data_IF_598185094936
#
_entry.id   IF_598185094936
#
_cell.length_a   1.000
_cell.length_b   1.000
_cell.length_c   1.000
_cell.angle_alpha   90.00
_cell.angle_beta   90.00
_cell.angle_gamma   90.00
#
_symmetry.space_group_name_H-M   'P 1'
#
loop_
_entity.id
_entity.type
_entity.pdbx_description
1 polymer ?
#
# COMPACT_ATOMS: atom_id res chain seq x y z
N UNK A 1 -2.22 -30.52 -42.37
CA UNK A 1 -0.47 -29.93 -41.69
C UNK A 1 -0.68 -28.38 -41.13
N UNK A 2 -1.08 -27.44 -41.89
CA UNK A 2 -1.09 -26.36 -41.50
C UNK A 2 -2.28 -25.45 -40.36
N UNK A 3 -3.64 -26.65 -40.24
CA UNK A 3 -4.03 -25.99 -38.86
C UNK A 3 -3.31 -27.05 -37.79
N UNK A 4 -2.55 -27.81 -38.08
CA UNK A 4 -1.68 -28.51 -36.62
C UNK A 4 -0.85 -27.48 -36.52
N UNK A 5 0.20 -27.01 -37.03
CA UNK A 5 1.11 -25.94 -36.88
C UNK A 5 0.25 -24.48 -36.63
N UNK A 6 -0.91 -23.88 -36.67
CA UNK A 6 -1.41 -22.92 -36.08
C UNK A 6 -2.06 -23.10 -34.69
N UNK A 7 -2.53 -24.36 -34.02
CA UNK A 7 -3.11 -24.68 -33.07
C UNK A 7 -1.97 -25.12 -32.45
N UNK A 8 -0.43 -25.63 -32.67
CA UNK A 8 0.80 -25.72 -31.66
C UNK A 8 1.25 -24.59 -31.06
N UNK A 9 1.23 -23.32 -32.30
CA UNK A 9 1.65 -21.81 -32.40
C UNK A 9 0.73 -20.87 -31.28
N UNK A 10 -1.05 -21.35 -30.80
CA UNK A 10 -1.30 -20.36 -30.13
C UNK A 10 -1.36 -21.21 -28.92
N UNK A 11 -1.34 -22.45 -28.44
CA UNK A 11 -0.72 -23.21 -27.55
C UNK A 11 0.71 -22.50 -26.69
N UNK A 12 1.77 -22.30 -27.50
CA UNK A 12 2.84 -21.83 -27.30
C UNK A 12 2.87 -20.62 -26.75
N UNK A 13 2.05 -19.62 -27.39
CA UNK A 13 1.52 -18.54 -26.79
C UNK A 13 1.01 -18.10 -25.65
N UNK A 14 0.32 -19.04 -25.85
CA UNK A 14 -0.85 -19.04 -24.16
C UNK A 14 0.33 -19.92 -23.37
N UNK A 15 0.92 -20.55 -23.20
CA UNK A 15 2.41 -21.13 -22.48
C UNK A 15 3.04 -19.92 -22.02
N UNK A 16 3.38 -19.00 -23.05
CA UNK A 16 4.42 -18.01 -22.58
C UNK A 16 3.95 -17.25 -22.03
N UNK A 17 2.70 -16.55 -22.21
CA UNK A 17 1.64 -15.48 -21.29
C UNK A 17 1.71 -15.99 -20.04
N UNK A 18 1.82 -17.19 -19.74
CA UNK A 18 1.58 -17.65 -18.19
C UNK A 18 3.08 -17.80 -18.00
N UNK A 19 4.19 -17.68 -18.23
CA UNK A 19 5.03 -17.64 -17.46
C UNK A 19 5.93 -16.11 -17.26
N UNK A 20 5.10 -15.01 -17.78
CA UNK A 20 5.84 -13.50 -17.90
C UNK A 20 5.14 -13.24 -16.35
N UNK A 21 4.58 -13.55 -16.01
CA UNK A 21 3.49 -12.85 -15.15
C UNK A 21 3.87 -13.95 -13.99
N UNK A 22 4.64 -13.29 -12.91
CA UNK A 22 5.09 -13.41 -11.89
C UNK A 22 3.68 -13.79 -10.54
N UNK A 23 3.58 -13.54 -9.41
CA UNK A 23 1.90 -13.96 -8.51
C UNK A 23 2.04 -12.95 -8.14
N UNK A 24 0.85 -12.33 -8.61
CA UNK A 24 0.13 -10.93 -8.61
C UNK A 24 -0.06 -10.98 -6.64
N UNK A 25 0.63 -9.89 -6.41
CA UNK A 25 -0.31 -9.60 -5.00
C UNK A 25 -1.64 -8.80 -5.28
N UNK A 26 -2.22 -9.29 -4.65
CA UNK A 26 -3.70 -9.02 -4.30
C UNK A 26 -4.45 -8.19 -2.84
N UNK A 27 -3.30 -8.56 -2.16
CA UNK A 27 -3.70 -8.21 -0.75
C UNK A 27 -2.59 -7.69 0.03
N UNK A 28 -2.29 -6.50 0.73
CA UNK A 28 -1.28 -6.62 1.92
C UNK A 28 -1.68 -6.49 3.36
N UNK A 29 -0.60 -7.11 4.31
CA UNK A 29 -1.27 -6.60 5.18
C UNK A 29 0.07 -6.17 6.11
N UNK A 30 0.06 -5.28 7.10
CA UNK A 30 1.43 -4.71 7.61
C UNK A 30 0.90 -5.14 9.22
N UNK A 31 1.51 -5.50 10.01
CA UNK A 31 1.31 -5.93 11.69
C UNK A 31 2.30 -5.07 12.18
N UNK A 32 1.92 -4.26 12.80
CA UNK A 32 2.63 -2.58 13.69
C UNK A 32 3.43 -3.54 14.81
N UNK A 33 2.77 -4.14 15.57
CA UNK A 33 3.35 -5.10 16.76
C UNK A 33 4.07 -6.33 16.67
N UNK A 34 4.32 -6.56 15.21
CA UNK A 34 4.75 -8.02 14.71
C UNK A 34 6.22 -7.29 13.56
N UNK A 35 6.24 -5.89 13.07
CA UNK A 35 7.02 -5.51 12.52
C UNK A 35 7.43 -6.11 11.48
N UNK A 36 5.87 -6.80 10.80
CA UNK A 36 5.80 -7.60 9.42
C UNK A 36 5.01 -6.94 8.42
N UNK A 37 5.70 -6.88 6.95
CA UNK A 37 4.56 -6.53 5.70
C UNK A 37 4.39 -8.19 5.35
N UNK A 38 3.02 -8.28 5.49
CA UNK A 38 3.25 -9.94 4.63
C UNK A 38 2.09 -9.60 2.60
N UNK A 39 2.64 -10.08 1.84
CA UNK A 39 2.26 -9.90 0.93
C UNK A 39 0.90 -11.66 0.23
N UNK A 40 0.13 -10.98 -0.12
CA UNK A 40 -0.66 -12.65 -0.32
C UNK A 40 -1.28 -12.28 -2.01
N UNK A 41 -1.44 -13.58 -2.68
CA UNK A 41 -1.82 -13.81 -3.77
C UNK A 41 -3.55 -14.06 -3.99
N UNK A 42 -3.90 -14.15 -5.19
CA UNK A 42 -5.06 -14.08 -5.76
C UNK A 42 -6.01 -15.37 -4.64
N UNK A 43 -5.71 -16.55 -4.59
CA UNK A 43 -5.86 -17.69 -3.67
C UNK A 43 -5.79 -17.62 -2.42
N UNK A 44 -5.40 -16.02 -1.54
CA UNK A 44 -5.40 -15.81 -0.20
C UNK A 44 -4.01 -16.37 0.39
N UNK A 45 -3.05 -17.27 -0.44
CA UNK A 45 -1.66 -18.05 0.49
C UNK A 45 -0.60 -16.48 0.55
N UNK A 46 0.47 -16.80 1.05
CA UNK A 46 1.20 -15.87 1.73
C UNK A 46 2.27 -15.93 0.39
N UNK A 47 2.30 -14.85 -0.08
CA UNK A 47 3.43 -15.06 -1.42
C UNK A 47 4.76 -14.32 -0.81
N UNK A 48 5.08 -13.61 0.11
CA UNK A 48 5.95 -12.91 0.87
C UNK A 48 5.54 -12.21 2.25
N UNK A 49 6.61 -12.79 2.83
CA UNK A 49 6.83 -12.25 4.10
C UNK A 49 8.23 -11.32 5.00
N UNK A 50 8.16 -10.17 5.38
CA UNK A 50 9.35 -9.15 5.02
C UNK A 50 9.27 -8.24 6.45
N UNK A 51 10.31 -7.65 6.98
CA UNK A 51 10.38 -7.27 8.23
C UNK A 51 9.88 -6.01 7.41
N UNK A 52 9.22 -5.45 8.57
CA UNK A 52 9.08 -3.49 8.37
C UNK A 52 9.17 -3.22 9.59
N UNK A 53 9.50 -1.81 9.56
CA UNK A 53 9.60 -0.52 10.40
C UNK A 53 8.22 0.49 10.31
N UNK A 54 7.82 0.97 11.55
CA UNK A 54 6.69 1.68 11.07
C UNK A 54 6.83 3.05 11.81
N UNK A 55 5.86 4.00 12.13
CA UNK A 55 6.19 5.10 12.26
C UNK A 55 6.53 4.85 13.87
N UNK A 56 7.06 6.08 14.81
CA UNK A 56 7.98 6.38 15.77
C UNK A 56 7.24 5.93 17.06
N UNK A 57 5.95 6.54 16.77
CA UNK A 57 4.99 6.03 17.53
C UNK A 57 4.05 5.04 17.36
N UNK A 58 4.44 3.59 17.82
CA UNK A 58 4.09 2.51 16.92
C UNK A 58 2.45 2.41 17.61
N UNK A 59 2.09 3.12 18.51
CA UNK A 59 1.08 2.53 19.63
C UNK A 59 -0.27 3.25 19.14
N UNK A 60 -1.62 2.93 18.76
CA UNK A 60 -2.80 3.53 18.30
C UNK A 60 -1.96 4.07 17.09
N UNK A 61 -3.56 4.49 15.94
CA UNK A 61 -3.96 4.73 14.72
C UNK A 61 -3.25 6.45 14.74
N UNK A 62 -2.94 6.87 13.38
CA UNK A 62 -2.89 7.92 12.75
C UNK A 62 -4.10 9.40 13.05
N UNK A 63 -3.76 9.82 13.49
CA UNK A 63 -4.67 10.95 13.94
C UNK A 63 -4.45 12.62 13.48
N UNK A 64 -3.10 12.98 13.58
CA UNK A 64 -3.28 14.28 12.80
C UNK A 64 -1.80 14.45 12.01
N UNK A 65 -1.08 14.97 11.44
CA UNK A 65 0.55 15.52 10.56
C UNK A 65 1.14 15.60 11.67
N UNK A 66 2.43 15.13 11.77
CA UNK A 66 3.67 15.29 12.47
C UNK A 66 3.16 14.19 13.52
N UNK A 67 2.58 13.43 13.85
CA UNK A 67 2.29 12.89 14.92
C UNK A 67 2.97 11.28 15.15
N UNK A 68 3.77 11.66 14.25
CA UNK A 68 4.52 10.52 13.82
C UNK A 68 4.26 8.84 13.78
N UNK A 69 2.77 8.26 13.84
CA UNK A 69 2.02 7.24 13.74
C UNK A 69 1.72 7.17 12.32
N UNK A 70 1.58 5.12 12.12
CA UNK A 70 1.18 4.48 11.27
C UNK A 70 -0.04 4.89 11.01
N UNK A 71 -1.00 4.78 10.29
CA UNK A 71 -2.26 4.71 10.22
C UNK A 71 -2.62 3.18 10.49
N UNK A 72 -3.98 2.97 10.79
CA UNK A 72 -4.34 1.71 11.64
C UNK A 72 -5.57 1.59 10.72
N UNK A 73 -5.98 0.21 9.85
CA UNK A 73 -6.97 0.45 9.09
C UNK A 73 -7.10 -0.01 8.02
N UNK A 74 -8.16 0.17 7.06
CA UNK A 74 -8.29 -0.43 5.20
C UNK A 74 -7.82 1.04 4.45
N UNK A 75 -7.31 0.04 3.66
CA UNK A 75 -6.42 1.27 3.18
C UNK A 75 -6.27 0.03 1.26
N UNK A 76 -6.12 1.45 0.09
CA UNK A 76 -5.62 0.54 -0.94
C UNK A 76 -4.12 1.68 -1.69
N UNK A 77 -3.57 0.86 -2.75
CA UNK A 77 -2.41 2.10 -3.24
C UNK A 77 -2.73 2.38 -4.09
N UNK A 78 -2.97 3.57 -4.19
CA UNK A 78 -3.84 5.09 -4.93
C UNK A 78 -1.85 5.41 -5.58
N UNK A 79 -1.21 5.43 -5.51
CA UNK A 79 -0.01 5.66 -6.24
C UNK A 79 1.15 5.23 -6.00
N UNK A 80 2.19 5.24 -7.50
CA UNK A 80 3.04 4.21 -7.37
C UNK A 80 4.18 5.23 -7.65
N UNK A 81 5.25 5.30 -6.92
CA UNK A 81 6.68 6.35 -7.25
C UNK A 81 7.45 5.47 -7.28
N UNK A 82 8.26 5.41 -8.88
CA UNK A 82 9.21 4.49 -9.39
C UNK A 82 10.71 5.32 -9.17
N UNK A 83 10.79 7.16 -8.98
CA UNK A 83 11.67 7.70 -8.89
C UNK A 83 11.66 8.45 -7.64
N UNK A 84 11.07 7.59 -6.07
CA UNK A 84 11.18 7.83 -4.62
C UNK A 84 12.25 8.16 -4.09
N UNK A 85 12.73 9.28 -3.57
CA UNK A 85 13.97 9.34 -2.91
C UNK A 85 14.16 8.32 -1.87
N UNK A 86 13.22 7.42 -1.52
CA UNK A 86 13.30 6.33 -0.70
C UNK A 86 13.80 5.20 -1.75
N UNK A 87 14.18 5.30 -2.65
CA UNK A 87 14.37 4.37 -3.67
C UNK A 87 13.26 4.06 -4.48
N UNK A 88 11.84 2.82 -3.88
CA UNK A 88 10.84 2.80 -4.41
C UNK A 88 9.64 3.21 -3.55
N UNK A 89 8.56 3.41 -3.95
CA UNK A 89 7.27 3.69 -2.74
C UNK A 89 5.73 3.63 -3.30
N UNK A 90 4.88 3.27 -2.54
CA UNK A 90 3.39 2.70 -2.93
C UNK A 90 2.61 3.94 -1.91
N UNK A 91 1.94 4.96 -2.51
CA UNK A 91 1.33 5.63 -2.00
C UNK A 91 0.13 5.09 -1.22
N UNK A 92 -0.25 5.03 -0.01
CA UNK A 92 -1.66 4.33 0.39
C UNK A 92 -2.73 5.40 0.45
N UNK A 93 -4.62 5.07 0.31
CA UNK A 93 -5.35 6.15 0.52
C UNK A 93 -5.90 6.56 1.52
N UNK A 94 -4.31 7.02 2.95
CA UNK A 94 -4.91 7.48 3.55
C UNK A 94 -4.92 9.00 3.69
N UNK A 95 -5.94 9.61 4.46
CA UNK A 95 -6.95 9.22 5.00
C UNK A 95 -7.98 8.64 4.26
N UNK A 96 -8.31 7.65 5.18
CA UNK A 96 -9.81 6.75 4.95
C UNK A 96 -11.20 7.57 5.55
N UNK A 97 -11.92 7.49 5.11
CA UNK A 97 -13.56 7.65 5.53
C UNK A 97 -13.57 7.35 7.32
N UNK A 98 -12.86 6.38 7.70
CA UNK A 98 -13.01 6.45 9.17
C UNK A 98 -11.98 7.45 10.18
N UNK A 99 -10.84 7.89 9.31
CA UNK A 99 -10.17 8.55 9.83
C UNK A 99 -10.68 10.10 9.49
N UNK A 100 -11.34 9.99 8.41
CA UNK A 100 -12.45 11.36 8.02
C UNK A 100 -13.01 11.64 9.47
N UNK A 101 -14.07 10.64 9.68
CA UNK A 101 -15.02 10.87 10.37
C UNK A 101 -14.91 11.07 12.05
N UNK A 102 -13.66 10.30 12.43
CA UNK A 102 -12.85 10.83 13.26
C UNK A 102 -12.20 11.89 13.72
N UNK A 103 -11.49 12.38 12.37
CA UNK A 103 -11.10 13.83 12.52
C UNK A 103 -12.41 15.13 12.50
N UNK A 104 -13.18 14.75 11.52
CA UNK A 104 -14.73 15.81 11.53
C UNK A 104 -15.10 15.77 13.21
N UNK A 105 -15.23 14.36 13.68
CA UNK A 105 -15.67 14.49 15.33
C UNK A 105 -14.60 15.32 16.26
N UNK A 106 -13.53 15.40 16.22
CA UNK A 106 -12.68 16.07 16.97
C UNK A 106 -12.80 17.17 16.31
N UNK A 107 -13.09 17.85 15.58
CA UNK A 107 -13.01 19.31 15.12
C UNK A 107 -11.58 19.33 14.35
N UNK A 108 -10.55 18.57 13.83
CA UNK A 108 -9.74 18.58 12.94
C UNK A 108 -9.69 19.27 11.76
N UNK A 109 -11.35 18.59 11.11
CA UNK A 109 -11.08 18.93 9.55
C UNK A 109 -12.39 19.32 9.42
N UNK A 110 -12.63 19.98 8.66
CA UNK A 110 -14.01 20.74 8.17
C UNK A 110 -15.21 19.72 7.34
N UNK A 111 -16.15 19.97 7.06
CA UNK A 111 -16.90 18.70 6.55
C UNK A 111 -16.74 18.75 4.81
N UNK A 112 -16.22 19.92 4.50
CA UNK A 112 -16.06 20.05 3.14
C UNK A 112 -14.77 19.19 2.76
N UNK A 113 -13.45 19.03 3.76
CA UNK A 113 -12.64 18.06 3.76
C UNK A 113 -12.66 16.45 4.19
N UNK A 114 -13.85 16.22 5.23
CA UNK A 114 -14.69 15.09 4.95
C UNK A 114 -15.21 14.86 3.54
N UNK A 115 -15.76 15.28 3.42
CA UNK A 115 -16.59 15.45 1.90
C UNK A 115 -15.91 15.01 1.14
N UNK A 116 -14.86 15.44 0.64
CA UNK A 116 -13.85 15.31 -0.38
C UNK A 116 -12.68 13.88 -0.12
N UNK A 117 -12.40 13.93 1.16
CA UNK A 117 -11.54 12.54 1.89
C UNK A 117 -12.32 11.50 1.31
N UNK A 118 -13.91 11.51 1.76
CA UNK A 118 -14.83 10.54 1.53
C UNK A 118 -14.85 10.30 -0.13
N UNK A 119 -15.49 10.96 -1.01
CA UNK A 119 -15.59 10.67 -2.12
C UNK A 119 -13.93 10.27 -3.16
N UNK A 120 -13.14 11.02 -2.54
CA UNK A 120 -12.10 10.22 -3.17
C UNK A 120 -11.86 8.94 -2.92
N UNK A 121 -11.96 8.49 -1.61
CA UNK A 121 -12.09 7.15 -0.90
C UNK A 121 -12.83 6.25 -2.22
N UNK A 122 -14.14 6.35 -1.79
CA UNK A 122 -14.72 5.79 -2.58
C UNK A 122 -14.80 5.50 -4.38
N UNK A 123 -14.07 6.54 -4.76
CA UNK A 123 -14.09 6.58 -6.09
C UNK A 123 -12.31 6.26 -6.71
N UNK A 124 -11.30 5.74 -5.54
CA UNK A 124 -10.36 4.98 -5.61
C UNK A 124 -9.20 6.15 -5.94
N UNK A 125 -9.73 7.30 -6.04
CA UNK A 125 -8.21 8.24 -6.09
C UNK A 125 -7.67 8.75 -4.80
N UNK A 126 -6.50 9.16 -5.11
CA UNK A 126 -5.99 10.09 -4.23
C UNK A 126 -6.71 11.27 -3.12
N UNK A 127 -6.45 10.98 -1.54
CA UNK A 127 -7.02 11.76 -0.65
C UNK A 127 -6.65 13.17 -1.26
N UNK A 128 -7.20 13.80 -0.65
CA UNK A 128 -6.42 15.11 -0.07
C UNK A 128 -5.42 14.59 0.73
N UNK A 129 -4.02 14.87 0.70
CA UNK A 129 -2.66 14.92 1.80
C UNK A 129 -2.45 16.14 2.63
N UNK A 130 -3.24 17.48 2.55
CA UNK A 130 -2.85 18.47 2.73
C UNK A 130 -3.91 19.38 4.06
N UNK A 131 -4.52 17.98 4.63
CA UNK A 131 -5.21 18.50 5.98
C UNK A 131 -4.70 18.17 7.11
N UNK A 132 -5.44 18.43 8.06
CA UNK A 132 -4.69 18.38 9.58
C UNK A 132 -4.65 17.45 9.89
N UNK A 133 -5.01 15.95 8.97
CA UNK A 133 -4.86 14.61 9.22
C UNK A 133 -3.48 14.47 8.97
N UNK A 134 -3.13 14.78 7.72
CA UNK A 134 -2.04 14.82 7.08
C UNK A 134 -2.54 13.90 5.55
N UNK A 135 -1.16 13.33 5.62
CA UNK A 135 -1.21 12.05 3.89
C UNK A 135 -0.06 11.65 3.80
N UNK A 136 0.74 11.59 2.36
CA UNK A 136 1.54 10.66 2.52
C UNK A 136 1.92 10.06 3.00
N UNK A 137 1.25 8.88 3.40
CA UNK A 137 1.88 7.62 3.72
C UNK A 137 1.92 6.62 2.34
N UNK A 138 3.69 5.94 3.07
CA UNK A 138 3.89 5.09 1.73
C UNK A 138 4.39 3.63 2.58
N UNK A 139 4.26 2.85 1.37
CA UNK A 139 5.23 1.90 1.64
C UNK A 139 6.33 2.17 0.77
N UNK A 140 7.45 1.98 1.26
CA UNK A 140 8.74 2.08 0.72
C UNK A 140 10.02 1.45 1.20
N UNK A 141 11.03 1.81 0.15
CA UNK A 141 12.52 1.19 0.81
C UNK A 141 13.02 2.02 1.57
N UNK A 142 14.48 1.69 1.33
CA UNK A 142 15.37 2.78 2.24
C UNK A 142 15.27 2.67 4.04
N UNK A 143 14.81 1.40 4.36
CA UNK A 143 14.66 1.09 5.89
C UNK A 143 16.24 1.25 5.95
N UNK A 144 17.08 0.62 5.73
CA UNK A 144 18.98 0.79 6.75
C UNK A 144 18.55 0.33 7.86
N UNK A 145 19.28 0.93 8.00
CA UNK A 145 19.35 0.82 9.79
C UNK A 145 18.38 1.42 10.81
N UNK A 146 17.26 2.49 10.18
CA UNK A 146 16.68 2.95 10.91
C UNK A 146 15.29 2.28 11.87
N UNK A 147 15.37 2.53 13.07
CA UNK A 147 14.45 1.88 14.10
C UNK A 147 13.24 2.38 14.26
N UNK A 148 12.53 3.32 13.27
CA UNK A 148 11.13 4.35 12.94
C UNK A 148 11.20 5.39 11.74
N UNK A 149 10.30 5.11 11.10
CA UNK A 149 9.29 6.56 10.11
C UNK A 149 8.88 7.66 11.22
N UNK A 150 8.60 8.38 10.53
CA UNK A 150 7.68 9.89 10.90
C UNK A 150 5.94 8.69 10.39
N UNK A 151 6.05 7.93 10.19
CA UNK A 151 4.39 7.36 10.01
C UNK A 151 4.22 6.83 8.55
N UNK A 152 5.88 6.57 7.67
CA UNK A 152 5.53 5.55 6.87
C UNK A 152 5.76 3.72 7.07
N UNK A 153 5.59 3.08 5.88
CA UNK A 153 5.69 2.05 6.36
C UNK A 153 7.04 1.57 5.24
N UNK A 154 8.55 1.81 6.51
CA UNK A 154 9.75 1.04 5.09
C UNK A 154 9.87 -0.27 5.84
N UNK A 155 10.86 -0.40 4.43
CA UNK A 155 11.29 -2.06 4.18
C UNK A 155 12.29 -2.11 3.59
N UNK A 156 13.18 -3.31 3.27
CA UNK A 156 14.37 -2.80 2.58
C UNK A 156 13.99 -2.83 1.03
N UNK A 157 15.50 -2.54 0.85
CA UNK A 157 15.42 -2.08 -0.32
C UNK A 157 15.20 -3.18 -1.96
N UNK A 158 15.62 -4.53 -1.45
CA UNK A 158 15.21 -5.62 -2.11
C UNK A 158 13.85 -6.15 -1.65
N UNK A 159 13.45 -6.37 -0.59
CA UNK A 159 11.89 -5.99 -0.49
C UNK A 159 11.06 -5.50 -1.42
N UNK A 160 10.99 -4.14 -1.40
CA UNK A 160 10.32 -3.49 -2.34
C UNK A 160 10.46 -3.60 -3.99
N UNK A 161 11.74 -3.70 -4.08
CA UNK A 161 11.85 -4.53 -5.46
C UNK A 161 11.08 -5.37 -6.05
N UNK A 162 11.37 -6.60 -5.40
CA UNK A 162 10.42 -7.40 -6.24
C UNK A 162 8.90 -7.37 -5.26
N UNK A 163 8.60 -6.73 -4.89
CA UNK A 163 7.23 -6.52 -4.65
C UNK A 163 6.63 -5.01 -5.38
N UNK A 164 7.24 -4.45 -5.45
CA UNK A 164 6.45 -2.74 -6.52
C UNK A 164 6.25 -3.75 -7.78
N UNK A 165 6.44 -4.42 -8.83
CA UNK A 165 6.60 -5.19 -9.80
C UNK A 165 5.28 -5.61 -9.64
N UNK A 166 4.84 -6.28 -8.80
CA UNK A 166 3.61 -7.35 -8.49
C UNK A 166 2.58 -6.67 -7.79
N UNK A 167 2.32 -5.28 -7.49
CA UNK A 167 1.52 -4.43 -6.50
C UNK A 167 0.57 -3.56 -8.02
N UNK A 168 -0.43 -3.92 -8.17
CA UNK A 168 -1.32 -2.70 -8.87
C UNK A 168 -1.94 -1.43 -8.16
N UNK A 169 -2.44 -0.03 -8.87
CA UNK A 169 -2.82 0.13 -8.35
C UNK A 169 -4.44 -0.37 -7.76
N UNK A 170 -5.18 0.43 -6.56
CA UNK A 170 -6.21 -0.40 -5.70
C UNK A 170 -5.93 -1.26 -5.15
N UNK A 171 -4.80 -2.34 -5.12
CA UNK A 171 -4.67 -3.31 -4.30
C UNK A 171 -4.73 -2.99 -2.58
N UNK A 172 -5.44 -3.91 -1.99
CA UNK A 172 -6.07 -3.67 -0.68
C UNK A 172 -4.40 -3.30 0.36
N UNK A 173 -4.63 -2.73 0.88
CA UNK A 173 -3.79 -2.98 2.36
C UNK A 173 -4.46 -2.60 3.92
N UNK A 174 -4.06 -3.23 4.31
CA UNK A 174 -4.81 -3.37 6.03
C UNK A 174 -3.23 -3.25 6.81
N UNK A 175 -4.03 -2.23 7.93
CA UNK A 175 -2.64 -2.28 8.95
C UNK A 175 -3.24 -2.12 9.96
N UNK A 176 -2.55 -3.29 10.39
CA UNK A 176 -3.40 -4.02 12.14
C UNK A 176 -1.86 -3.34 13.42
N UNK A 177 -2.58 -3.36 14.96
CA UNK A 177 -1.93 -2.76 16.01
C UNK A 177 -0.57 -4.04 15.60
#
# INVERSE_FOLDING_TARGET
>A
MKALRILALVLLVFAIIRIVGGPMVTKIVVSKSRGLLTAYGGDGRVLKVVPAIVGRQPSGTKEREGDERTPEGEYFVCFKNPQSRFHLSLGLSYPNADDAERGLAAGAITRAEYDEIVGAHASGRIPPWKTALGGEIFIHGAMGDRSATAGCVAVSDHAIEELFPQISLGTPVVIEP
#
